data_IF_012995756723
#
_entry.id   IF_012995756723
#
_cell.length_a   1.000
_cell.length_b   1.000
_cell.length_c   1.000
_cell.angle_alpha   90.00
_cell.angle_beta   90.00
_cell.angle_gamma   90.00
#
_symmetry.space_group_name_H-M   'P 1'
#
loop_
_entity.id
_entity.type
_entity.pdbx_description
1 polymer ?
#
# COMPACT_ATOMS: atom_id res chain seq x y z
N UNK A 1 0.67 -8.27 -5.70
CA UNK A 1 0.34 -9.72 -5.93
C UNK A 1 0.57 -10.68 -4.89
N UNK A 2 1.88 -10.33 -4.13
CA UNK A 2 2.09 -12.02 -2.15
C UNK A 2 0.65 -11.55 -1.92
N UNK A 3 0.84 -10.38 -1.64
CA UNK A 3 -0.40 -10.34 -0.59
C UNK A 3 -1.90 -10.58 -1.61
N UNK A 4 -2.20 -10.89 -2.46
CA UNK A 4 -2.95 -11.33 -3.02
C UNK A 4 -4.61 -10.16 -3.04
N UNK A 5 -3.77 -9.28 -3.69
CA UNK A 5 -4.97 -7.98 -2.96
C UNK A 5 -4.86 -6.96 -4.31
N UNK A 6 -6.34 -6.66 -5.00
CA UNK A 6 -6.51 -5.68 -6.39
C UNK A 6 -5.53 -4.27 -5.95
N UNK A 7 -5.22 -3.67 -7.03
CA UNK A 7 -4.40 -2.38 -7.11
C UNK A 7 -5.08 -1.89 -8.40
N UNK A 8 -5.64 -0.48 -8.26
CA UNK A 8 -6.07 0.46 -9.29
C UNK A 8 -4.78 1.85 -9.31
N UNK A 9 -4.73 1.94 -10.55
CA UNK A 9 -3.75 2.53 -11.35
C UNK A 9 -4.66 3.74 -11.80
N UNK A 10 -4.65 5.09 -11.01
CA UNK A 10 -5.02 6.29 -11.77
C UNK A 10 -4.12 7.07 -12.26
N UNK A 11 -4.56 7.66 -13.41
CA UNK A 11 -4.04 9.14 -14.01
C UNK A 11 -4.24 9.47 -15.64
N UNK A 12 -3.83 10.51 -16.12
CA UNK A 12 -3.73 10.41 -17.58
C UNK A 12 -3.86 9.24 -18.41
N UNK A 13 -4.02 9.36 -20.01
CA UNK A 13 -3.75 8.75 -20.66
C UNK A 13 -1.70 9.24 -20.77
N UNK A 14 -0.95 7.64 -21.41
CA UNK A 14 0.25 7.13 -22.04
C UNK A 14 0.99 7.68 -20.70
N UNK A 15 0.40 7.28 -19.42
CA UNK A 15 1.62 7.28 -18.15
C UNK A 15 2.15 5.58 -17.72
N UNK A 16 1.92 4.75 -19.17
CA UNK A 16 2.66 3.80 -18.54
C UNK A 16 1.43 2.90 -17.99
N UNK A 17 0.60 2.84 -17.27
CA UNK A 17 -0.73 2.22 -16.87
C UNK A 17 -0.59 0.37 -16.89
N UNK A 18 -0.73 0.45 -18.45
CA UNK A 18 -0.81 -0.81 -18.92
C UNK A 18 0.67 -1.66 -18.91
N UNK A 19 1.71 -0.86 -19.05
CA UNK A 19 3.09 -1.63 -19.04
C UNK A 19 3.21 -2.06 -17.49
N UNK A 20 3.08 -1.51 -16.85
CA UNK A 20 3.46 -1.99 -15.36
C UNK A 20 2.34 -3.50 -15.19
N UNK A 21 1.25 -3.45 -15.38
CA UNK A 21 0.93 -4.47 -15.42
C UNK A 21 1.06 -5.92 -16.19
N UNK A 22 1.73 -5.77 -17.63
CA UNK A 22 2.58 -6.76 -18.40
C UNK A 22 3.95 -7.08 -17.31
N UNK A 23 4.68 -5.97 -16.88
CA UNK A 23 5.61 -6.31 -16.27
C UNK A 23 5.58 -7.20 -15.02
N UNK A 24 4.48 -7.14 -14.12
CA UNK A 24 3.82 -7.75 -13.06
C UNK A 24 3.87 -9.19 -13.45
N UNK A 25 3.39 -9.09 -14.41
CA UNK A 25 2.99 -10.27 -14.75
C UNK A 25 4.37 -11.57 -15.07
N UNK A 26 5.35 -10.97 -15.34
CA UNK A 26 6.60 -11.89 -15.52
C UNK A 26 6.99 -12.40 -14.59
N UNK A 27 6.95 -12.03 -13.70
CA UNK A 27 7.29 -12.30 -12.25
C UNK A 27 6.82 -13.72 -11.65
N UNK A 28 5.89 -14.13 -12.33
CA UNK A 28 5.18 -15.65 -11.81
C UNK A 28 5.82 -16.41 -13.21
N UNK A 29 6.14 -17.81 -13.01
CA UNK A 29 6.50 -18.88 -14.35
C UNK A 29 4.71 -19.43 -14.71
N UNK A 30 4.83 -19.60 -15.73
CA UNK A 30 3.53 -20.23 -16.67
C UNK A 30 2.12 -19.66 -16.15
N UNK A 31 2.43 -18.21 -16.14
CA UNK A 31 1.26 -17.21 -15.61
C UNK A 31 0.21 -17.30 -16.94
N UNK A 32 -0.81 -17.41 -16.62
CA UNK A 32 -2.20 -16.88 -17.57
C UNK A 32 -2.43 -15.38 -17.53
N UNK A 33 -2.39 -14.55 -18.29
CA UNK A 33 -2.92 -13.38 -17.88
C UNK A 33 -4.24 -12.95 -19.40
N UNK A 34 -5.26 -12.29 -18.49
CA UNK A 34 -6.09 -11.75 -19.45
C UNK A 34 -6.09 -10.20 -19.18
N UNK A 35 -6.03 -9.43 -20.36
CA UNK A 35 -6.45 -7.98 -20.48
C UNK A 35 -7.60 -7.55 -21.13
N UNK A 36 -8.36 -6.63 -20.61
CA UNK A 36 -9.78 -6.23 -21.48
C UNK A 36 -9.38 -4.55 -21.26
N UNK A 37 -9.63 -4.10 -22.32
CA UNK A 37 -10.17 -2.46 -22.43
C UNK A 37 -11.58 -2.29 -22.33
N UNK A 38 -11.86 -1.87 -21.21
CA UNK A 38 -13.29 -1.73 -20.76
C UNK A 38 -14.18 -0.31 -21.77
N UNK A 39 -15.65 -0.61 -21.93
CA UNK A 39 -16.17 0.59 -22.69
C UNK A 39 -17.64 0.34 -22.17
N UNK A 40 -17.99 1.04 -22.49
CA UNK A 40 -19.95 0.83 -22.29
C UNK A 40 -20.67 -0.12 -23.04
N UNK A 41 -19.80 -0.51 -23.81
CA UNK A 41 -20.98 -1.92 -24.73
C UNK A 41 -20.06 -3.22 -24.42
N UNK A 42 -19.26 -3.06 -23.46
CA UNK A 42 -18.15 -4.17 -22.97
C UNK A 42 -19.72 -5.07 -22.64
N UNK A 43 -19.60 -6.27 -22.68
CA UNK A 43 -20.65 -7.61 -22.34
C UNK A 43 -19.49 -8.52 -21.67
N UNK A 44 -20.66 -9.40 -20.62
CA UNK A 44 -20.18 -10.02 -19.76
C UNK A 44 -19.12 -11.41 -20.26
N UNK A 45 -19.65 -11.49 -21.68
CA UNK A 45 -19.39 -12.78 -22.30
C UNK A 45 -17.84 -12.66 -22.96
N UNK A 46 -17.61 -11.48 -22.83
CA UNK A 46 -15.85 -10.98 -23.64
C UNK A 46 -15.10 -11.03 -22.46
N UNK A 47 -15.91 -10.92 -21.02
CA UNK A 47 -14.84 -10.97 -20.10
C UNK A 47 -15.29 -11.96 -18.94
N UNK A 48 -15.74 -13.18 -19.15
CA UNK A 48 -15.61 -14.18 -18.25
C UNK A 48 -16.40 -15.23 -18.99
N UNK A 49 -16.15 -14.97 -20.51
CA UNK A 49 -16.66 -16.41 -21.32
C UNK A 49 -17.79 -16.45 -21.86
N UNK A 50 -18.09 -16.76 -23.10
CA UNK A 50 -19.12 -17.33 -23.78
C UNK A 50 -19.84 -18.11 -23.35
N UNK A 51 -21.27 -18.21 -23.56
CA UNK A 51 -22.20 -19.19 -23.14
C UNK A 51 -21.76 -20.38 -23.80
N UNK A 52 -21.73 -21.69 -23.21
CA UNK A 52 -21.73 -22.70 -24.13
C UNK A 52 -22.84 -23.43 -24.31
N UNK A 53 -23.18 -22.83 -25.70
CA UNK A 53 -24.30 -23.74 -26.88
C UNK A 53 -24.07 -25.41 -26.49
N UNK A 54 -23.13 -25.95 -26.52
CA UNK A 54 -23.05 -27.40 -26.19
C UNK A 54 -23.82 -28.24 -24.50
N UNK A 55 -23.36 -27.45 -23.78
CA UNK A 55 -23.49 -27.65 -22.82
C UNK A 55 -25.04 -27.40 -22.32
N UNK A 56 -25.75 -26.32 -22.92
CA UNK A 56 -27.15 -25.65 -22.88
C UNK A 56 -27.67 -27.27 -23.85
N UNK A 57 -27.16 -27.78 -24.66
CA UNK A 57 -27.88 -28.77 -25.39
C UNK A 57 -27.99 -29.91 -24.85
N UNK A 58 -26.55 -30.33 -24.36
CA UNK A 58 -26.69 -31.53 -23.76
C UNK A 58 -27.23 -31.65 -22.44
N UNK A 59 -27.19 -30.69 -21.59
CA UNK A 59 -27.44 -31.10 -20.07
C UNK A 59 -28.13 -30.00 -19.57
N UNK A 60 -29.14 -29.10 -20.40
CA UNK A 60 -29.65 -28.05 -20.13
C UNK A 60 -28.78 -27.05 -18.64
N UNK A 61 -27.84 -26.90 -18.82
CA UNK A 61 -27.20 -26.53 -18.02
C UNK A 61 -26.48 -25.01 -18.57
N UNK A 62 -26.52 -23.63 -18.16
CA UNK A 62 -26.39 -22.11 -18.31
C UNK A 62 -24.66 -22.40 -17.77
N UNK A 63 -24.49 -22.63 -18.42
CA UNK A 63 -22.51 -22.57 -18.40
C UNK A 63 -21.50 -21.85 -19.24
N UNK A 64 -20.53 -21.07 -18.67
CA UNK A 64 -19.51 -19.90 -19.87
C UNK A 64 -18.29 -21.06 -20.06
N UNK A 65 -18.15 -20.79 -21.37
CA UNK A 65 -16.56 -21.45 -21.62
C UNK A 65 -15.43 -20.29 -21.60
N UNK A 66 -14.94 -20.36 -20.15
CA UNK A 66 -14.38 -19.80 -19.47
C UNK A 66 -12.72 -19.86 -19.88
N UNK A 67 -11.92 -20.61 -20.60
CA UNK A 67 -10.56 -21.19 -20.99
C UNK A 67 -10.31 -20.20 -22.07
N UNK A 68 -9.13 -19.12 -21.28
CA UNK A 68 -8.55 -17.95 -22.07
C UNK A 68 -9.64 -16.27 -21.41
N UNK A 69 -10.53 -16.75 -20.35
CA UNK A 69 -11.07 -15.87 -19.69
C UNK A 69 -10.28 -15.22 -18.82
N UNK A 70 -10.79 -14.07 -17.98
CA UNK A 70 -10.85 -13.52 -16.56
C UNK A 70 -11.19 -14.41 -15.04
N UNK A 71 -11.53 -15.64 -15.57
CA UNK A 71 -11.74 -16.90 -14.50
C UNK A 71 -10.99 -17.44 -14.45
N UNK A 72 -10.34 -17.70 -15.32
CA UNK A 72 -9.15 -18.71 -15.84
C UNK A 72 -7.57 -18.67 -15.87
N UNK A 73 -7.69 -16.63 -15.43
CA UNK A 73 -5.67 -16.31 -15.42
C UNK A 73 -5.62 -15.52 -13.93
N UNK A 74 -4.32 -16.28 -13.54
CA UNK A 74 -3.45 -15.65 -12.53
C UNK A 74 -3.26 -14.38 -12.39
N UNK A 75 -3.35 -13.49 -13.76
CA UNK A 75 -3.04 -12.12 -13.82
C UNK A 75 -3.99 -11.47 -14.63
N UNK A 76 -4.88 -11.07 -14.27
CA UNK A 76 -5.76 -9.57 -14.91
C UNK A 76 -5.47 -8.60 -15.15
N UNK A 77 -5.54 -7.78 -16.12
CA UNK A 77 -5.21 -6.27 -16.64
C UNK A 77 -7.11 -5.58 -16.63
N UNK A 78 -7.48 -4.62 -16.13
CA UNK A 78 -8.66 -4.08 -16.73
C UNK A 78 -7.96 -2.55 -16.65
N UNK A 79 -8.89 -2.15 -18.17
CA UNK A 79 -8.62 -0.72 -18.64
C UNK A 79 -10.05 -0.23 -18.59
N UNK A 80 -10.00 1.32 -18.32
CA UNK A 80 -11.24 1.97 -18.12
C UNK A 80 -12.76 1.20 -17.38
N UNK A 81 -11.89 0.78 -16.17
CA UNK A 81 -12.96 -0.41 -15.44
C UNK A 81 -14.53 0.62 -15.09
N UNK A 82 -14.11 2.00 -14.57
CA UNK A 82 -15.48 2.52 -14.61
C UNK A 82 -16.11 2.76 -15.71
N UNK A 83 -15.78 2.00 -17.21
CA UNK A 83 -17.31 1.95 -18.09
C UNK A 83 -17.40 0.64 -18.18
N UNK A 84 -17.27 -0.40 -17.28
CA UNK A 84 -17.63 -1.74 -17.08
C UNK A 84 -19.52 -1.33 -16.42
N UNK A 85 -20.64 -2.36 -17.64
CA UNK A 85 -21.64 -1.89 -16.80
C UNK A 85 -21.94 -2.85 -15.91
N UNK A 86 -22.99 -2.80 -15.32
CA UNK A 86 -23.48 -3.11 -13.49
C UNK A 86 -23.38 -4.19 -13.66
N UNK A 87 -23.80 -5.32 -14.56
CA UNK A 87 -23.68 -6.61 -14.74
C UNK A 87 -22.31 -7.24 -14.25
N UNK A 88 -21.13 -6.72 -15.53
CA UNK A 88 -19.93 -6.71 -15.25
C UNK A 88 -19.46 -6.29 -13.30
N UNK A 89 -19.56 -5.37 -13.25
CA UNK A 89 -19.51 -4.77 -12.02
C UNK A 89 -19.71 -5.85 -10.90
N UNK A 90 -21.26 -5.62 -10.93
CA UNK A 90 -21.37 -7.02 -9.89
C UNK A 90 -20.81 -8.35 -9.82
N UNK A 91 -20.47 -8.39 -10.89
CA UNK A 91 -19.43 -9.89 -10.80
C UNK A 91 -17.71 -9.86 -10.36
N UNK A 92 -17.54 -9.03 -10.66
CA UNK A 92 -15.92 -8.57 -10.41
C UNK A 92 -15.97 -8.19 -9.15
N UNK A 93 -17.22 -7.59 -8.01
CA UNK A 93 -17.08 -7.42 -6.56
C UNK A 93 -16.77 -9.02 -5.92
N UNK A 94 -17.57 -10.05 -6.51
CA UNK A 94 -17.41 -10.99 -6.05
C UNK A 94 -15.73 -11.73 -6.22
N UNK A 95 -15.55 -11.44 -7.64
CA UNK A 95 -14.07 -11.98 -8.10
C UNK A 95 -12.86 -11.25 -7.40
N UNK A 96 -13.15 -10.12 -7.18
CA UNK A 96 -11.99 -9.63 -6.26
C UNK A 96 -11.88 -9.92 -5.01
N UNK A 97 -12.99 -10.06 -4.40
CA UNK A 97 -13.04 -10.13 -2.66
C UNK A 97 -12.50 -11.55 -2.71
N UNK A 98 -13.73 -12.47 -3.21
CA UNK A 98 -13.80 -14.13 -3.03
C UNK A 98 -13.05 -14.35 -3.42
N UNK A 99 -12.39 -14.41 -4.80
CA UNK A 99 -11.46 -15.09 -5.73
C UNK A 99 -12.39 -16.47 -6.28
N UNK A 100 -13.62 -16.12 -6.14
CA UNK A 100 -14.92 -16.62 -7.19
C UNK A 100 -15.58 -16.15 -7.96
N UNK A 101 -15.82 -17.28 -8.96
CA UNK A 101 -16.65 -17.16 -10.47
C UNK A 101 -17.89 -17.87 -9.99
N UNK A 102 -19.24 -17.45 -10.27
CA UNK A 102 -20.26 -18.44 -10.12
C UNK A 102 -20.30 -18.64 -12.06
N UNK A 103 -20.19 -20.40 -12.10
CA UNK A 103 -20.31 -20.32 -13.74
C UNK A 103 -21.40 -21.57 -13.98
N UNK A 104 -22.83 -20.81 -14.16
CA UNK A 104 -24.03 -21.84 -14.05
C UNK A 104 -24.21 -21.98 -12.38
N UNK A 105 -24.33 -23.37 -12.18
CA UNK A 105 -24.90 -23.80 -10.44
C UNK A 105 -23.67 -23.97 -9.78
N UNK A 106 -21.93 -24.35 -10.47
CA UNK A 106 -20.60 -24.39 -9.82
C UNK A 106 -20.18 -23.09 -9.71
N UNK A 107 -19.42 -23.28 -8.34
CA UNK A 107 -18.70 -22.46 -7.48
C UNK A 107 -17.32 -22.60 -8.12
N UNK A 108 -16.37 -21.81 -9.03
CA UNK A 108 -15.47 -22.11 -9.22
C UNK A 108 -14.26 -20.67 -8.62
N UNK A 109 -13.27 -21.53 -7.63
CA UNK A 109 -12.09 -20.73 -7.49
C UNK A 109 -11.12 -20.27 -8.75
N UNK A 110 -10.68 -19.05 -8.52
CA UNK A 110 -9.74 -18.51 -9.23
C UNK A 110 -8.34 -18.49 -8.82
N UNK A 111 -7.73 -18.91 -10.03
CA UNK A 111 -6.14 -18.76 -10.03
C UNK A 111 -5.92 -17.59 -9.46
N UNK A 112 -6.52 -16.48 -9.44
CA UNK A 112 -6.13 -15.17 -9.21
C UNK A 112 -5.41 -14.62 -8.65
N UNK A 113 -4.01 -13.96 -8.85
CA UNK A 113 -2.42 -13.51 -7.97
C UNK A 113 -2.67 -12.06 -8.08
N UNK A 114 -3.07 -11.91 -8.97
CA UNK A 114 -3.21 -10.12 -9.38
C UNK A 114 -4.50 -9.25 -10.08
N UNK A 115 -5.13 -8.60 -9.69
CA UNK A 115 -5.82 -7.82 -10.75
C UNK A 115 -5.47 -6.55 -10.75
N UNK A 116 -5.15 -6.10 -11.55
CA UNK A 116 -4.77 -3.90 -11.39
C UNK A 116 -5.83 -4.00 -12.39
N UNK A 117 -6.49 -2.74 -12.10
CA UNK A 117 -7.13 -2.07 -12.88
C UNK A 117 -6.64 -0.37 -12.95
N UNK A 118 -6.70 0.08 -14.39
CA UNK A 118 -6.70 1.07 -14.71
C UNK A 118 -8.08 2.49 -15.04
N UNK A 119 -7.92 3.47 -14.39
CA UNK A 119 -8.73 4.43 -15.27
C UNK A 119 -7.53 5.53 -15.24
N UNK A 120 -8.40 6.78 -15.88
CA UNK A 120 -7.98 8.14 -16.32
C UNK A 120 -8.51 9.30 -15.17
N UNK A 121 -9.89 8.61 -14.93
CA UNK A 121 -10.33 9.43 -13.49
C UNK A 121 -11.29 8.55 -12.47
N UNK A 122 -10.82 9.56 -11.72
CA UNK A 122 -12.32 8.52 -9.87
C UNK A 122 -13.45 8.30 -10.44
N UNK A 123 -14.21 6.93 -9.58
CA UNK A 123 -15.16 6.64 -9.91
C UNK A 123 -16.52 7.66 -9.69
N UNK A 124 -17.46 7.85 -10.22
CA UNK A 124 -18.48 8.84 -10.54
C UNK A 124 -19.51 8.19 -9.19
N UNK A 125 -19.88 9.81 -8.18
CA UNK A 125 -20.62 9.80 -7.03
C UNK A 125 -22.01 9.15 -7.32
N UNK A 126 -22.20 8.64 -6.64
CA UNK A 126 -23.69 8.38 -6.94
C UNK A 126 -24.43 7.46 -7.97
N UNK A 127 -23.02 6.78 -8.60
CA UNK A 127 -23.51 5.58 -9.51
C UNK A 127 -23.43 3.76 -9.17
N UNK A 128 -22.96 4.06 -7.79
CA UNK A 128 -23.50 2.57 -6.97
C UNK A 128 -21.52 1.83 -7.11
N UNK A 129 -21.00 3.16 -7.62
CA UNK A 129 -19.28 2.63 -8.26
C UNK A 129 -18.63 2.48 -6.38
N UNK A 130 -19.08 2.79 -5.65
CA UNK A 130 -17.90 3.02 -4.26
C UNK A 130 -17.91 1.84 -3.74
N UNK A 131 -18.99 0.78 -3.73
CA UNK A 131 -18.91 -0.40 -3.55
C UNK A 131 -17.20 -1.27 -4.18
N UNK A 132 -17.40 -0.97 -5.44
CA UNK A 132 -16.37 -1.58 -6.28
C UNK A 132 -14.64 -0.71 -5.96
N UNK A 133 -14.78 0.86 -5.73
CA UNK A 133 -13.84 1.38 -5.20
C UNK A 133 -13.13 0.82 -4.14
N UNK A 134 -14.28 0.45 -2.48
CA UNK A 134 -13.65 0.04 -1.67
C UNK A 134 -12.82 -1.36 -1.91
N UNK A 135 -13.23 -2.05 -3.01
CA UNK A 135 -12.30 -3.73 -2.92
C UNK A 135 -10.92 -3.33 -3.80
N UNK A 136 -10.42 -2.15 -4.32
CA UNK A 136 -8.71 -1.86 -4.61
C UNK A 136 -8.23 -1.55 -3.50
N UNK A 137 -7.75 -1.88 -2.84
CA UNK A 137 -6.94 -1.72 -1.67
C UNK A 137 -6.17 -0.77 -2.03
N UNK A 138 -5.32 -0.81 -2.93
CA UNK A 138 -3.78 -0.35 -3.23
C UNK A 138 -4.60 0.81 -4.38
N UNK A 139 -4.24 2.22 -4.17
CA UNK A 139 -4.22 3.34 -5.05
C UNK A 139 -3.35 3.95 -5.60
N UNK A 140 -2.67 3.58 -6.76
CA UNK A 140 -1.83 4.88 -7.20
C UNK A 140 -2.00 5.69 -8.39
N UNK A 141 -1.48 6.73 -7.42
CA UNK A 141 -1.52 7.72 -8.91
C UNK A 141 -0.65 8.22 -9.73
N UNK A 142 -0.51 7.42 -10.73
CA UNK A 142 0.09 7.30 -12.13
C UNK A 142 0.54 8.76 -12.84
N UNK A 143 1.77 9.26 -12.10
CA UNK A 143 1.93 10.63 -12.75
C UNK A 143 2.74 10.48 -14.18
N UNK A 144 2.56 12.25 -15.18
CA UNK A 144 3.79 11.88 -15.85
C UNK A 144 5.29 12.28 -15.37
N UNK A 145 6.61 11.54 -16.05
CA UNK A 145 7.73 11.49 -15.81
C UNK A 145 8.21 13.06 -15.23
N UNK A 146 8.45 13.76 -13.94
CA UNK A 146 8.89 15.20 -13.74
C UNK A 146 10.31 15.12 -13.59
N UNK A 147 11.38 14.13 -13.34
CA UNK A 147 13.02 14.31 -12.78
C UNK A 147 13.42 13.84 -14.72
N UNK A 148 13.98 15.38 -15.14
CA UNK A 148 14.23 15.87 -16.76
C UNK A 148 15.35 14.15 -16.43
N UNK A 149 15.97 13.50 -16.20
CA UNK A 149 16.99 12.67 -16.28
C UNK A 149 16.31 11.31 -16.34
N UNK A 150 15.10 11.38 -16.34
CA UNK A 150 14.35 10.03 -16.16
C UNK A 150 13.66 9.90 -17.90
N UNK A 151 13.18 11.51 -17.93
CA UNK A 151 12.39 11.86 -19.23
C UNK A 151 13.42 11.91 -20.34
N UNK A 152 14.52 12.00 -20.34
CA UNK A 152 15.78 11.89 -21.29
C UNK A 152 16.08 10.26 -21.47
N UNK A 153 16.20 9.40 -20.46
CA UNK A 153 16.50 8.37 -20.72
C UNK A 153 15.06 7.55 -21.26
N UNK A 154 14.11 7.87 -21.40
CA UNK A 154 12.99 7.30 -21.63
C UNK A 154 12.90 7.65 -23.16
N UNK A 155 13.32 9.30 -23.41
CA UNK A 155 13.58 9.17 -25.17
C UNK A 155 14.73 8.61 -26.07
N UNK A 156 16.00 8.15 -24.96
CA UNK A 156 16.79 7.91 -25.61
C UNK A 156 16.96 6.05 -25.45
N UNK A 157 15.74 5.95 -24.73
CA UNK A 157 15.74 4.08 -25.20
C UNK A 157 15.13 3.91 -26.59
N UNK A 158 15.89 3.23 -27.37
CA UNK A 158 15.39 2.84 -28.41
C UNK A 158 14.64 1.15 -28.42
N UNK A 159 14.67 0.89 -27.50
CA UNK A 159 13.88 -0.49 -27.17
C UNK A 159 12.24 -0.39 -26.88
N UNK A 160 11.70 0.82 -26.28
CA UNK A 160 10.42 0.97 -25.99
C UNK A 160 9.49 0.82 -26.97
N UNK A 161 9.34 -0.46 -28.00
CA UNK A 161 8.69 -0.78 -28.38
C UNK A 161 7.25 -0.55 -27.83
N UNK A 162 6.66 0.42 -28.39
CA UNK A 162 4.98 0.73 -28.39
C UNK A 162 4.07 -0.25 -28.86
N UNK A 163 4.84 -1.33 -29.16
CA UNK A 163 4.18 -2.62 -29.89
C UNK A 163 4.20 -3.46 -28.73
N UNK A 164 3.78 -3.88 -27.86
CA UNK A 164 3.02 -5.41 -27.48
C UNK A 164 4.23 -6.45 -26.93
N UNK A 165 5.63 -6.31 -27.51
CA UNK A 165 6.54 -6.93 -27.28
C UNK A 165 7.67 -6.66 -26.40
N UNK A 166 7.84 -7.20 -24.94
CA UNK A 166 8.88 -7.33 -24.24
C UNK A 166 9.91 -6.48 -23.80
N UNK A 167 10.08 -4.80 -24.12
CA UNK A 167 11.19 -4.28 -23.77
C UNK A 167 10.54 -3.28 -22.99
N UNK A 168 11.69 -4.06 -21.69
CA UNK A 168 11.06 -3.29 -20.60
C UNK A 168 12.09 -1.79 -20.22
N UNK A 169 11.56 -1.01 -19.87
CA UNK A 169 12.29 0.30 -18.99
C UNK A 169 13.42 -0.14 -17.72
N UNK A 170 14.47 -0.05 -17.96
CA UNK A 170 15.71 0.22 -17.15
C UNK A 170 16.64 -1.34 -17.28
N UNK A 171 16.97 -1.77 -18.39
CA UNK A 171 17.97 -2.87 -19.02
C UNK A 171 19.51 -2.36 -19.25
N UNK A 172 19.39 -0.90 -18.68
CA UNK A 172 20.91 -0.65 -19.02
C UNK A 172 22.30 -1.01 -18.08
N UNK A 173 21.44 -1.19 -17.03
CA UNK A 173 22.79 -2.38 -16.28
C UNK A 173 21.98 -3.75 -15.42
N UNK A 174 20.99 -4.27 -16.28
CA UNK A 174 20.65 -5.77 -16.05
C UNK A 174 20.79 -6.46 -16.94
N UNK A 175 20.87 -6.43 -18.50
CA UNK A 175 21.46 -6.70 -19.50
C UNK A 175 22.65 -7.97 -20.20
N UNK A 176 23.08 -7.81 -18.34
CA UNK A 176 24.31 -8.86 -18.45
C UNK A 176 23.73 -10.73 -17.92
N UNK A 177 23.11 -11.13 -19.27
CA UNK A 177 22.91 -12.19 -19.42
C UNK A 177 22.57 -13.70 -17.93
N UNK A 178 21.55 -13.08 -17.30
CA UNK A 178 21.30 -13.77 -16.17
C UNK A 178 19.91 -14.23 -16.94
N UNK A 179 19.33 -15.23 -16.64
CA UNK A 179 18.67 -16.14 -17.36
C UNK A 179 17.77 -15.95 -15.97
N UNK A 180 16.62 -14.83 -15.83
CA UNK A 180 15.67 -14.76 -14.67
C UNK A 180 14.39 -15.96 -14.84
N UNK A 181 14.75 -16.59 -15.51
CA UNK A 181 13.57 -17.77 -15.75
C UNK A 181 13.01 -18.67 -14.87
N UNK A 182 14.34 -18.62 -13.89
CA UNK A 182 14.67 -19.44 -12.59
C UNK A 182 14.05 -18.84 -11.78
N UNK A 183 14.00 -17.45 -11.74
CA UNK A 183 14.09 -16.42 -10.49
C UNK A 183 12.27 -16.65 -10.63
N UNK A 184 11.74 -16.78 -11.13
CA UNK A 184 9.65 -17.17 -11.44
C UNK A 184 9.15 -17.90 -10.42
N UNK A 185 8.23 -17.14 -9.50
CA UNK A 185 7.81 -17.61 -8.84
C UNK A 185 6.69 -18.56 -8.88
N UNK A 186 7.14 -19.92 -8.56
CA UNK A 186 5.71 -21.18 -9.32
C UNK A 186 4.54 -20.94 -8.05
N UNK A 187 3.59 -21.50 -8.52
CA UNK A 187 2.40 -21.68 -8.17
C UNK A 187 2.74 -22.47 -6.85
N UNK A 188 3.48 -23.27 -6.67
CA UNK A 188 3.47 -24.02 -5.34
C UNK A 188 4.15 -22.97 -4.30
N UNK A 189 5.60 -22.50 -4.82
CA UNK A 189 6.23 -20.96 -3.69
C UNK A 189 5.07 -19.75 -3.53
N UNK A 190 4.46 -19.74 -4.54
CA UNK A 190 2.68 -18.82 -4.17
C UNK A 190 2.36 -19.12 -3.15
N UNK A 191 1.66 -20.48 -2.99
CA UNK A 191 0.89 -21.13 -2.08
C UNK A 191 1.70 -21.02 -0.37
N UNK A 192 2.76 -21.22 -0.49
CA UNK A 192 3.70 -21.53 0.61
C UNK A 192 3.84 -20.33 1.42
N UNK A 193 3.91 -19.30 0.69
CA UNK A 193 4.75 -17.73 0.87
C UNK A 193 3.43 -17.89 1.48
N UNK A 194 1.84 -17.22 0.74
CA UNK A 194 1.14 -16.81 1.06
C UNK A 194 0.39 -17.55 2.64
N UNK A 195 0.72 -18.58 2.97
CA UNK A 195 0.56 -19.31 4.28
C UNK A 195 1.48 -18.59 5.30
N UNK A 196 2.94 -18.87 5.21
CA UNK A 196 3.96 -18.07 5.73
C UNK A 196 3.72 -16.85 5.52
N UNK A 197 3.21 -15.64 5.42
CA UNK A 197 2.79 -14.26 5.75
C UNK A 197 1.89 -13.89 6.42
N UNK A 198 0.81 -15.84 6.51
CA UNK A 198 0.06 -15.08 7.61
C UNK A 198 0.22 -15.62 8.99
N UNK A 199 1.34 -16.42 9.14
CA UNK A 199 2.43 -16.59 10.29
C UNK A 199 3.06 -14.85 11.35
N UNK A 200 3.26 -14.42 9.79
CA UNK A 200 3.84 -13.12 10.01
C UNK A 200 3.35 -12.31 11.60
N UNK A 201 4.23 -11.96 12.87
CA UNK A 201 3.31 -11.21 14.19
C UNK A 201 3.22 -9.69 13.43
N UNK A 202 2.33 -9.03 14.20
CA UNK A 202 2.03 -7.76 14.35
C UNK A 202 2.38 -6.98 15.43
N UNK A 203 3.48 -6.48 15.83
CA UNK A 203 3.74 -5.67 16.87
C UNK A 203 3.08 -5.14 17.76
N UNK A 204 2.53 -4.57 19.05
CA UNK A 204 1.66 -3.66 19.49
C UNK A 204 1.88 -2.18 19.05
N UNK A 205 3.56 -1.62 19.69
CA UNK A 205 3.89 -0.69 18.71
C UNK A 205 3.05 -0.65 17.51
N UNK A 206 2.72 -0.87 16.48
CA UNK A 206 2.53 -0.80 15.70
C UNK A 206 1.19 -0.68 15.12
N UNK A 207 0.46 -1.56 16.23
CA UNK A 207 -1.06 -1.31 16.75
C UNK A 207 -1.06 0.03 17.42
N UNK A 208 -0.75 0.26 17.90
CA UNK A 208 -0.89 1.44 18.63
C UNK A 208 -0.81 2.76 17.72
N UNK A 209 0.49 2.33 16.73
CA UNK A 209 0.22 3.64 15.47
C UNK A 209 -0.87 3.81 14.29
N UNK A 210 -0.99 2.59 14.26
CA UNK A 210 -2.44 2.34 13.68
C UNK A 210 -3.49 2.99 14.20
N UNK A 211 -3.83 3.01 15.21
CA UNK A 211 -4.72 3.56 15.97
C UNK A 211 -4.96 5.28 16.09
N UNK A 212 -3.73 5.53 16.47
CA UNK A 212 -3.65 7.08 15.72
C UNK A 212 -3.79 7.45 15.01
N UNK A 213 -3.05 6.64 13.47
CA UNK A 213 -3.86 6.79 12.33
C UNK A 213 -5.68 7.42 12.08
N UNK A 214 -5.99 5.85 12.44
CA UNK A 214 -7.11 5.91 12.28
C UNK A 214 -8.39 6.61 13.05
N UNK A 215 -7.28 7.25 14.07
CA UNK A 215 -8.17 8.24 14.86
C UNK A 215 -8.28 9.73 13.90
N UNK A 216 -6.80 10.25 13.58
CA UNK A 216 -6.54 11.08 12.95
C UNK A 216 -7.33 11.48 11.26
N UNK A 217 -7.89 10.11 11.03
CA UNK A 217 -8.14 9.89 9.85
C UNK A 217 -10.25 10.78 9.75
N UNK A 218 -10.63 11.04 10.76
CA UNK A 218 -11.82 11.08 11.32
C UNK A 218 -11.82 12.94 11.70
N UNK A 219 -10.45 13.58 10.80
CA UNK A 219 -10.41 15.28 11.03
C UNK A 219 -9.63 15.31 9.67
N UNK A 220 -9.31 15.13 8.95
CA UNK A 220 -8.42 15.75 8.03
C UNK A 220 -8.74 16.67 7.43
N UNK A 221 -7.46 17.65 7.53
CA UNK A 221 -7.26 19.15 6.82
C UNK A 221 -6.82 18.45 5.40
N UNK A 222 -7.55 18.92 4.53
CA UNK A 222 -7.41 18.62 3.23
C UNK A 222 -6.13 20.20 2.39
N UNK A 223 -7.10 21.64 2.69
CA UNK A 223 -6.65 22.61 2.07
C UNK A 223 -6.76 23.34 3.46
N UNK A 224 -5.75 24.78 3.04
CA UNK A 224 -6.56 25.66 3.90
C UNK A 224 -7.12 26.57 4.73
N UNK A 225 -7.99 26.82 3.62
CA UNK A 225 -9.45 26.82 4.46
C UNK A 225 -10.48 25.83 4.40
N UNK A 226 -10.33 24.81 4.93
CA UNK A 226 -10.84 23.50 4.64
C UNK A 226 -11.54 23.32 6.33
N UNK A 227 -13.02 22.71 5.33
CA UNK A 227 -13.98 21.57 6.33
C UNK A 227 -12.79 20.12 6.43
N UNK A 228 -13.48 20.50 7.63
CA UNK A 228 -12.32 18.44 8.35
C UNK A 228 -13.26 17.63 7.40
N UNK A 229 -12.40 17.00 6.90
CA UNK A 229 -13.17 15.55 5.93
C UNK A 229 -13.11 14.64 6.84
N UNK A 230 -14.26 13.60 7.07
CA UNK A 230 -14.01 12.60 7.39
C UNK A 230 -13.93 11.19 6.69
N UNK A 231 -12.22 10.83 6.52
CA UNK A 231 -12.45 9.93 5.78
C UNK A 231 -12.09 7.97 6.53
N UNK A 232 -13.48 7.50 5.77
CA UNK A 232 -14.10 6.74 5.95
C UNK A 232 -13.03 5.39 5.49
N UNK A 233 -12.80 4.43 6.27
CA UNK A 233 -12.05 3.33 5.73
C UNK A 233 -12.40 1.92 6.53
N UNK A 234 -12.70 0.70 5.63
CA UNK A 234 -13.83 0.10 5.92
C UNK A 234 -12.76 -0.95 6.84
N UNK A 235 -13.68 -1.82 8.11
CA UNK A 235 -12.50 -2.67 8.87
C UNK A 235 -12.03 -3.86 7.78
N UNK A 236 -12.70 -4.27 6.40
CA UNK A 236 -12.43 -5.26 5.78
C UNK A 236 -11.04 -4.65 5.14
N UNK A 237 -10.72 -3.26 4.80
CA UNK A 237 -9.73 -2.48 3.91
C UNK A 237 -8.44 -2.71 5.14
N UNK A 238 -8.96 -2.41 6.19
CA UNK A 238 -8.12 -2.33 7.43
C UNK A 238 -7.52 -3.74 7.68
N UNK A 239 -8.26 -5.23 7.08
CA UNK A 239 -7.73 -6.32 7.37
C UNK A 239 -6.57 -7.00 6.49
N UNK A 240 -7.28 -6.30 4.74
CA UNK A 240 -6.41 -6.19 3.68
C UNK A 240 -4.71 -5.41 3.94
N UNK A 241 -5.03 -4.48 4.60
CA UNK A 241 -4.05 -3.55 4.95
C UNK A 241 -2.88 -4.67 5.56
N UNK A 242 -3.58 -5.16 6.88
CA UNK A 242 -2.53 -5.68 8.19
C UNK A 242 -2.03 -6.62 6.95
N UNK A 243 -2.93 -7.72 6.54
CA UNK A 243 -1.81 -8.75 5.02
C UNK A 243 -1.09 -7.19 4.20
N UNK A 244 -0.85 -6.90 3.95
CA UNK A 244 -0.13 -5.85 2.76
C UNK A 244 1.33 -5.86 4.04
N UNK A 245 0.96 -5.54 4.99
CA UNK A 245 2.12 -5.14 6.32
C UNK A 245 2.75 -6.19 6.14
N UNK A 246 2.14 -7.31 6.71
CA UNK A 246 2.71 -8.71 6.87
C UNK A 246 3.72 -9.38 5.59
N UNK A 247 3.15 -8.76 4.70
CA UNK A 247 3.76 -9.50 3.36
C UNK A 247 4.69 -8.47 2.76
N UNK A 248 4.97 -7.65 3.56
CA UNK A 248 6.04 -5.90 3.04
C UNK A 248 7.33 -6.82 4.57
N UNK A 249 7.05 -7.76 5.71
CA UNK A 249 8.22 -7.99 6.65
C UNK A 249 8.18 -9.23 5.91
N UNK A 250 7.33 -9.82 5.46
CA UNK A 250 7.51 -11.52 5.05
C UNK A 250 8.99 -11.14 3.79
N UNK A 251 8.55 -10.32 2.46
CA UNK A 251 9.49 -10.24 1.65
C UNK A 251 10.94 -9.49 2.23
N UNK A 252 10.99 -9.35 3.08
CA UNK A 252 12.05 -8.53 4.18
C UNK A 252 13.12 -9.33 4.25
N UNK A 253 12.55 -10.66 4.96
CA UNK A 253 13.10 -12.15 5.81
C UNK A 253 12.36 -11.78 7.36
N UNK A 254 11.89 -11.11 7.72
CA UNK A 254 11.42 -10.74 9.05
C UNK A 254 9.90 -11.66 9.40
N UNK A 255 10.36 -11.83 10.74
CA UNK A 255 8.64 -12.31 11.47
C UNK A 255 8.17 -11.52 11.87
N UNK A 256 8.32 -10.28 12.11
CA UNK A 256 7.21 -9.27 12.50
C UNK A 256 7.46 -7.62 11.59
N UNK A 257 5.83 -7.34 11.88
CA UNK A 257 6.00 -6.00 11.17
C UNK A 257 6.56 -4.96 11.76
N UNK A 258 6.99 -4.16 11.42
CA UNK A 258 8.07 -2.87 11.65
C UNK A 258 7.07 -1.64 11.69
N UNK A 259 7.21 -0.50 12.35
CA UNK A 259 6.46 0.46 12.08
C UNK A 259 6.31 0.81 10.51
N UNK A 260 7.69 1.09 10.03
CA UNK A 260 8.05 1.60 9.03
C UNK A 260 7.46 1.31 7.99
N UNK A 261 7.10 -0.13 8.27
CA UNK A 261 6.10 -0.76 7.02
C UNK A 261 4.64 -0.39 6.72
N UNK A 262 4.43 0.60 8.01
CA UNK A 262 2.89 1.60 7.83
C UNK A 262 3.18 2.87 6.55
N UNK A 263 4.19 3.12 6.18
CA UNK A 263 4.36 4.44 5.42
C UNK A 263 3.90 4.12 4.31
N UNK A 264 3.97 3.05 3.17
CA UNK A 264 3.36 2.95 2.32
C UNK A 264 1.65 2.97 2.31
N UNK A 265 0.97 2.42 3.32
CA UNK A 265 -0.20 2.56 3.58
C UNK A 265 -1.32 3.66 3.06
N UNK A 266 -0.37 5.19 2.99
CA UNK A 266 -1.38 6.23 2.44
C UNK A 266 -2.31 5.25 1.52
N UNK A 267 -1.40 4.96 0.12
CA UNK A 267 -1.81 4.68 -1.10
C UNK A 267 -3.18 3.68 -0.25
N UNK A 268 -3.59 3.18 0.32
CA UNK A 268 -4.49 2.41 1.10
C UNK A 268 -5.93 3.33 1.57
N UNK A 269 -5.66 4.68 1.83
CA UNK A 269 -6.41 4.98 2.89
C UNK A 269 -7.32 6.53 2.25
N UNK A 270 -6.49 6.87 1.05
CA UNK A 270 -7.67 7.95 0.68
C UNK A 270 -8.47 7.34 -0.30
N UNK A 271 -9.67 8.55 -0.48
CA UNK A 271 -10.83 8.19 -1.55
C UNK A 271 -10.83 9.05 -2.57
N UNK A 272 -10.07 10.05 -2.34
CA UNK A 272 -9.78 11.45 -3.73
C UNK A 272 -8.74 12.02 -3.86
N UNK A 273 -8.08 12.31 -4.81
CA UNK A 273 -6.84 12.44 -5.06
C UNK A 273 -5.85 13.68 -3.83
N UNK A 274 -6.82 14.99 -3.84
CA UNK A 274 -6.47 16.00 -2.97
C UNK A 274 -6.11 15.15 -1.58
N UNK A 275 -6.84 14.49 -1.31
CA UNK A 275 -6.50 13.68 0.21
C UNK A 275 -5.19 13.06 0.58
N UNK A 276 -4.56 12.31 -0.74
CA UNK A 276 -3.30 11.66 -0.46
C UNK A 276 -2.07 12.05 0.11
N UNK A 277 -2.17 13.14 0.39
CA UNK A 277 -0.90 14.06 0.64
C UNK A 277 -1.52 14.56 1.92
N UNK A 278 -2.21 14.85 2.51
CA UNK A 278 -2.80 14.88 3.91
C UNK A 278 -2.45 13.93 4.91
N UNK A 279 -3.11 12.77 4.00
CA UNK A 279 -3.34 11.65 4.55
C UNK A 279 -1.48 11.01 4.79
N UNK A 280 -0.77 10.97 3.86
CA UNK A 280 0.73 10.78 3.89
C UNK A 280 1.15 11.58 5.02
N UNK A 281 1.45 12.87 5.39
CA UNK A 281 1.48 13.45 6.49
C UNK A 281 0.81 12.64 7.85
N UNK A 282 -0.13 12.83 7.81
CA UNK A 282 -0.98 11.93 9.13
C UNK A 282 -0.15 10.52 9.29
N UNK A 283 0.15 9.85 8.24
CA UNK A 283 1.00 8.43 8.48
C UNK A 283 2.10 8.36 9.13
N UNK A 284 3.24 9.59 8.59
CA UNK A 284 4.38 9.75 9.06
C UNK A 284 4.32 10.32 10.23
N UNK A 285 3.33 11.40 10.87
CA UNK A 285 3.71 12.10 11.93
C UNK A 285 2.85 10.89 13.17
N UNK A 286 2.14 9.95 12.50
CA UNK A 286 1.71 9.22 13.38
C UNK A 286 2.79 7.88 13.70
N UNK A 287 3.75 7.71 13.58
CA UNK A 287 5.04 7.07 13.57
C UNK A 287 5.51 7.60 14.86
N UNK A 288 6.04 8.94 14.85
CA UNK A 288 6.32 9.52 15.99
C UNK A 288 5.04 9.87 17.10
N UNK A 289 3.90 9.72 17.09
CA UNK A 289 3.17 10.44 17.83
C UNK A 289 3.41 9.22 19.52
N UNK A 290 3.79 7.82 19.42
CA UNK A 290 3.63 7.39 21.14
C UNK A 290 4.76 7.86 21.61
N UNK A 291 6.32 8.83 20.87
CA UNK A 291 7.28 9.36 21.55
C UNK A 291 6.98 10.54 21.97
N UNK A 292 6.44 11.29 21.24
CA UNK A 292 5.76 12.62 21.30
C UNK A 292 4.92 12.56 22.54
N UNK A 293 4.16 12.02 22.64
CA UNK A 293 3.36 11.99 23.81
C UNK A 293 4.35 11.48 25.19
N UNK A 294 5.21 10.80 25.06
CA UNK A 294 6.24 10.97 26.34
C UNK A 294 6.79 11.68 26.51
N UNK A 295 7.61 12.13 25.57
CA UNK A 295 8.05 13.48 25.60
C UNK A 295 7.42 14.80 25.98
N UNK A 296 6.19 14.91 25.34
CA UNK A 296 5.42 16.26 26.17
C UNK A 296 4.65 15.78 27.13
N UNK A 297 4.60 14.80 28.01
CA UNK A 297 4.77 14.26 29.17
C UNK A 297 5.82 14.63 30.42
N UNK A 298 6.65 13.75 29.39
CA UNK A 298 8.20 13.98 30.23
C UNK A 298 8.24 16.03 30.82
N UNK A 299 7.84 16.46 29.56
CA UNK A 299 8.46 18.20 29.38
C UNK A 299 7.14 18.94 30.38
N UNK A 300 6.18 18.13 30.70
CA UNK A 300 5.16 19.09 31.11
C UNK A 300 5.68 18.57 32.87
N UNK A 301 5.86 17.34 32.95
CA UNK A 301 6.44 17.26 34.65
C UNK A 301 7.84 18.34 35.17
N UNK A 302 8.44 18.28 34.03
CA UNK A 302 9.98 18.92 33.99
C UNK A 302 9.64 20.40 34.72
N UNK A 303 8.99 20.86 33.50
CA UNK A 303 8.52 21.96 33.92
C UNK A 303 7.86 22.62 35.05
N UNK A 304 6.74 21.75 36.28
CA UNK A 304 6.66 21.72 37.54
C UNK A 304 7.64 21.38 38.20
N UNK A 305 8.73 20.60 38.21
CA UNK A 305 9.44 20.26 39.26
C UNK A 305 10.50 21.71 39.09
N UNK A 306 11.03 22.92 37.63
CA UNK A 306 11.92 23.55 37.63
C UNK A 306 11.03 24.76 38.56
N UNK A 307 9.93 24.66 38.28
CA UNK A 307 8.70 25.90 38.69
C UNK A 307 8.82 25.75 40.38
N UNK A 308 8.89 24.78 40.73
CA UNK A 308 8.60 24.30 42.47
C UNK A 308 9.92 24.65 43.02
N UNK A 309 10.73 24.68 42.72
CA UNK A 309 12.65 24.75 42.72
C UNK A 309 12.76 23.74 43.47
N UNK A 310 12.48 22.41 42.98
CA UNK A 310 12.76 21.19 43.51
C UNK A 310 14.04 20.56 43.18
N UNK A 311 14.57 21.19 43.58
CA UNK A 311 16.27 21.17 43.62
C UNK A 311 16.85 19.81 43.86
N UNK A 312 17.42 19.03 43.19
CA UNK A 312 17.50 17.22 43.35
C UNK A 312 19.19 17.17 43.67
N UNK A 313 19.79 16.79 44.96
CA UNK A 313 20.73 16.36 45.63
C UNK A 313 21.33 15.26 44.88
N UNK A 314 20.58 14.14 44.62
CA UNK A 314 21.03 13.43 43.67
C UNK A 314 20.24 12.49 42.55
N UNK A 315 20.75 12.30 41.40
CA UNK A 315 19.90 11.35 40.25
C UNK A 315 18.23 11.16 40.65
N UNK A 316 18.98 9.91 42.13
CA UNK A 316 18.32 8.84 42.70
C UNK A 316 16.55 10.03 43.12
N UNK A 317 16.89 11.03 43.50
CA UNK A 317 15.46 11.75 43.91
C UNK A 317 14.73 12.21 42.81
N UNK A 318 13.33 11.42 43.37
CA UNK A 318 12.32 11.78 42.37
C UNK A 318 12.29 10.75 40.87
N UNK A 319 11.69 11.60 39.56
CA UNK A 319 11.69 11.16 38.06
C UNK A 319 12.55 11.17 37.93
N UNK A 320 12.87 9.96 37.13
CA UNK A 320 14.48 9.66 35.95
C UNK A 320 13.92 10.21 34.50
N UNK A 321 14.47 11.27 34.59
CA UNK A 321 14.33 12.03 33.65
C UNK A 321 15.19 11.78 32.81
N UNK A 322 16.88 11.18 32.94
CA UNK A 322 17.69 10.41 32.17
C UNK A 322 17.43 9.58 31.20
N UNK A 323 16.83 8.82 32.15
CA UNK A 323 16.05 7.19 31.55
C UNK A 323 15.15 7.51 30.71
N UNK A 324 14.76 7.99 31.26
CA UNK A 324 12.98 8.36 30.17
C UNK A 324 13.80 9.23 28.66
N UNK A 325 14.46 10.03 29.06
CA UNK A 325 15.60 10.73 27.55
C UNK A 325 16.38 9.72 26.85
N UNK A 326 17.00 8.65 27.59
CA UNK A 326 17.37 7.65 26.72
C UNK A 326 16.57 6.69 26.47
N UNK A 327 15.04 6.44 27.15
CA UNK A 327 14.13 5.59 26.44
C UNK A 327 13.54 6.50 24.90
N UNK A 328 13.58 7.31 24.76
CA UNK A 328 13.45 8.37 23.96
C UNK A 328 14.29 7.78 22.51
N UNK A 329 15.48 8.12 22.79
CA UNK A 329 16.93 8.04 22.16
C UNK A 329 16.57 6.75 21.46
N UNK A 330 16.75 5.58 22.18
CA UNK A 330 16.39 4.26 21.90
C UNK A 330 14.80 4.35 21.05
N UNK A 331 13.96 4.71 21.40
CA UNK A 331 13.10 4.12 20.24
C UNK A 331 13.23 5.16 19.18
N UNK A 332 13.64 6.26 18.91
CA UNK A 332 14.09 7.15 17.64
C UNK A 332 15.24 6.14 16.97
N UNK A 333 16.05 5.80 17.59
CA UNK A 333 17.00 4.97 16.46
C UNK A 333 16.90 3.74 16.28
N UNK A 334 15.82 3.14 16.86
CA UNK A 334 14.82 1.82 16.38
C UNK A 334 14.46 2.26 15.23
N UNK A 335 13.42 3.44 15.37
CA UNK A 335 12.72 4.09 14.18
C UNK A 335 13.68 4.32 12.84
N UNK A 336 14.75 4.81 12.87
CA UNK A 336 15.66 5.56 12.20
C UNK A 336 16.43 3.73 11.61
N UNK A 337 16.82 2.73 12.57
CA UNK A 337 17.03 1.38 11.50
C UNK A 337 16.04 0.88 10.83
N UNK A 338 14.75 1.12 11.66
CA UNK A 338 13.78 0.26 10.80
C UNK A 338 13.88 1.23 9.55
N UNK A 339 13.57 2.03 9.18
CA UNK A 339 13.52 2.78 7.85
C UNK A 339 14.73 3.12 7.06
N UNK A 340 15.90 2.78 7.43
CA UNK A 340 17.12 1.92 6.65
C UNK A 340 16.79 1.06 5.98
N UNK A 341 16.73 0.43 6.55
CA UNK A 341 16.83 -1.20 6.18
C UNK A 341 15.34 -1.39 5.60
N UNK A 342 14.28 -0.66 5.61
CA UNK A 342 12.77 -0.61 4.81
C UNK A 342 13.25 -0.71 3.29
N UNK A 343 13.20 -1.86 2.37
CA UNK A 343 12.80 -1.82 0.82
C UNK A 343 12.24 -1.18 0.23
N UNK A 344 10.77 -0.81 0.75
CA UNK A 344 9.45 -0.42 0.20
C UNK A 344 9.37 0.88 0.36
N UNK A 345 9.80 2.02 1.12
CA UNK A 345 9.57 2.92 1.47
C UNK A 345 10.22 3.89 0.61
N UNK A 346 9.31 4.52 0.09
CA UNK A 346 10.33 5.53 -1.10
C UNK A 346 11.32 6.66 -0.57
N UNK A 347 12.03 6.85 -1.67
CA UNK A 347 13.40 7.87 -1.01
C UNK A 347 12.37 8.90 -0.54
N UNK A 348 11.22 9.78 -0.90
CA UNK A 348 10.94 10.68 -0.92
C UNK A 348 10.25 10.30 0.96
N UNK A 349 9.52 9.51 0.94
CA UNK A 349 8.98 8.93 2.77
C UNK A 349 10.41 9.10 3.44
N UNK A 350 11.41 8.32 2.90
CA UNK A 350 12.65 8.19 3.55
C UNK A 350 13.09 9.88 4.23
N UNK A 351 13.48 10.97 3.44
CA UNK A 351 13.92 11.86 3.10
C UNK A 351 13.06 12.97 4.31
N UNK A 352 11.74 12.78 4.25
CA UNK A 352 10.97 14.00 5.23
C UNK A 352 10.37 12.67 6.77
N UNK A 353 10.76 11.57 6.73
CA UNK A 353 10.60 10.67 7.94
C UNK A 353 12.00 11.33 8.86
N UNK A 354 13.45 11.60 7.97
CA UNK A 354 14.45 11.58 8.50
C UNK A 354 14.67 12.95 8.89
N UNK A 355 14.03 13.97 7.98
CA UNK A 355 13.57 15.03 8.82
C UNK A 355 13.29 15.19 9.90
N UNK A 356 11.93 14.75 10.03
CA UNK A 356 11.22 14.64 11.53
C UNK A 356 12.17 14.15 12.46
N UNK A 357 12.71 13.11 12.35
CA UNK A 357 13.93 12.47 13.00
C UNK A 357 14.91 13.43 13.85
N UNK A 358 15.50 14.09 12.61
CA UNK A 358 16.58 14.93 12.87
C UNK A 358 15.95 16.08 14.13
N UNK A 359 14.40 16.68 13.79
CA UNK A 359 14.24 17.44 14.32
C UNK A 359 13.82 16.90 16.18
N UNK A 360 13.23 15.72 16.18
CA UNK A 360 12.81 15.24 17.17
C UNK A 360 14.36 14.87 18.31
N UNK A 361 15.21 14.38 17.57
CA UNK A 361 16.23 14.65 18.20
C UNK A 361 17.04 16.21 18.32
N UNK A 362 17.00 17.29 18.11
CA UNK A 362 17.14 18.19 18.30
C UNK A 362 16.37 18.95 20.13
N UNK A 363 15.21 18.62 19.92
CA UNK A 363 13.48 19.02 20.89
C UNK A 363 14.18 18.12 21.96
N UNK A 364 14.74 16.80 22.20
CA UNK A 364 14.98 15.70 22.76
C UNK A 364 16.09 16.51 23.68
N UNK A 365 18.13 16.83 23.04
CA UNK A 365 18.42 17.30 23.34
C UNK A 365 18.62 18.93 24.03
N UNK A 366 17.82 19.64 23.47
CA UNK A 366 16.96 21.06 24.56
C UNK A 366 16.55 20.54 25.87
N UNK A 367 15.73 19.26 25.71
CA UNK A 367 15.04 18.73 26.96
C UNK A 367 16.25 18.27 27.83
N UNK A 368 17.11 17.88 27.35
CA UNK A 368 18.29 17.21 28.09
C UNK A 368 19.06 18.60 28.86
N UNK A 369 19.14 19.50 28.13
CA UNK A 369 19.72 20.75 28.53
C UNK A 369 18.69 21.88 29.61
N UNK A 370 17.22 21.57 29.64
CA UNK A 370 16.55 21.84 30.72
C UNK A 370 16.58 21.38 31.94
N UNK A 371 17.21 19.51 32.20
CA UNK A 371 17.24 19.03 32.78
C UNK A 371 18.04 19.02 34.11
N UNK A 372 19.28 19.89 33.47
CA UNK A 372 20.80 20.44 33.59
C UNK A 372 20.02 21.41 35.03
N UNK A 373 18.78 22.41 34.65
CA UNK A 373 18.56 23.67 35.97
C UNK A 373 17.62 22.71 37.12
N UNK A 374 17.76 21.35 37.13
CA UNK A 374 16.97 20.71 38.69
C UNK A 374 18.19 20.46 38.96
N UNK A 375 19.56 20.56 38.67
CA UNK A 375 20.65 20.46 39.40
C UNK A 375 22.28 21.80 39.65
N UNK A 376 21.21 22.75 39.07
CA UNK A 376 21.89 23.98 39.05
C UNK A 376 21.48 24.57 41.06
N UNK A 377 22.33 25.20 41.32
CA UNK A 377 22.27 25.98 43.24
C UNK A 377 21.95 27.47 42.55
#
# INVERSE_FOLDING_TARGET
ALAGESVILLGPPGVAKSMVARQLKTAFRDAHSFEYLMSRFSTPDEIFGPVSIQKLKSSDTYERAVDGYLPTADVVFLDEIWKAGPAIQNTLLTVINEKLFRNGNKEMHLPLKLLVAASNELPAKGEGLEALWDRFVIRIESRPIKLEKNFRAMLLDSHADFSGSTGGLGHADFANNADFSELKITGEEYAEWSENINRIGVKEEVLDVISVIRKSLRAVNVDEAAERRNIYVSDRRWKNIARLLRTSAFMQDREEVDCCDLLPIYHCLWQESEERDAIRTIVIRALFAPLAEKLVEMKNALAEDIKYHRIRKTPDEGRDYEGEIESLSDGLTSLEHQLGDNLFVSSDDKAEVSAYLRDFYKELAFTRQDTMKLYED
#
